data_IF_484208700852
#
_entry.id   IF_484208700852
#
_cell.length_a   1.000
_cell.length_b   1.000
_cell.length_c   1.000
_cell.angle_alpha   90.00
_cell.angle_beta   90.00
_cell.angle_gamma   90.00
#
_symmetry.space_group_name_H-M   'P 1'
#
loop_
_entity.id
_entity.type
_entity.pdbx_description
1 polymer ?
#
# COMPACT_ATOMS: atom_id res chain seq x y z
N UNK A 1 3.27 -3.72 -11.62
CA UNK A 1 2.20 -3.91 -11.52
C UNK A 1 1.07 -3.64 -12.59
N UNK A 2 0.91 -1.74 -12.38
CA UNK A 2 -0.26 -0.93 -12.91
C UNK A 2 0.41 -0.90 -14.03
N UNK A 3 1.09 -0.81 -14.67
CA UNK A 3 1.81 -0.69 -16.02
C UNK A 3 1.49 -1.60 -16.35
N UNK A 4 2.01 -2.69 -16.24
CA UNK A 4 1.69 -4.43 -16.62
C UNK A 4 0.31 -4.64 -17.07
N UNK A 5 -0.82 -4.02 -15.77
CA UNK A 5 -2.41 -4.35 -15.60
C UNK A 5 -2.85 -3.29 -16.99
N UNK A 6 -2.04 -2.08 -17.39
CA UNK A 6 -2.89 -1.65 -18.36
C UNK A 6 -2.24 -1.98 -19.43
N UNK A 7 -0.96 -2.40 -19.72
CA UNK A 7 -0.33 -2.56 -21.55
C UNK A 7 -1.38 -4.24 -21.29
N UNK A 8 -1.64 -4.85 -20.61
CA UNK A 8 -2.10 -5.83 -20.80
C UNK A 8 -4.26 -5.90 -21.42
N UNK A 9 -4.50 -5.33 -20.35
CA UNK A 9 -5.83 -5.03 -20.20
C UNK A 9 -6.34 -4.54 -21.01
N UNK A 10 -6.09 -2.82 -21.07
CA UNK A 10 -6.39 -1.97 -21.96
C UNK A 10 -5.64 -2.14 -23.39
N UNK A 11 -4.54 -2.44 -23.64
CA UNK A 11 -4.04 -2.45 -24.99
C UNK A 11 -3.64 -4.14 -25.35
N UNK A 12 -4.20 -4.68 -25.02
CA UNK A 12 -3.62 -6.62 -25.44
C UNK A 12 -2.60 -6.76 -25.55
N UNK A 13 -1.77 -5.98 -24.77
CA UNK A 13 -0.33 -6.48 -24.82
C UNK A 13 0.47 -7.20 -23.99
N UNK A 14 1.58 -8.22 -24.45
CA UNK A 14 2.08 -9.27 -23.64
C UNK A 14 2.63 -9.00 -22.56
N UNK A 15 2.32 -7.97 -21.66
CA UNK A 15 2.76 -7.21 -20.22
C UNK A 15 1.91 -8.72 -18.92
N UNK A 16 2.81 -8.90 -18.22
CA UNK A 16 3.21 -9.20 -16.67
C UNK A 16 2.03 -8.18 -15.89
N UNK A 17 1.12 -8.48 -15.18
CA UNK A 17 0.53 -7.79 -14.23
C UNK A 17 0.31 -8.99 -13.19
N UNK A 18 1.54 -8.56 -11.84
CA UNK A 18 1.94 -9.60 -10.77
C UNK A 18 1.47 -9.03 -9.86
N UNK A 19 0.19 -8.77 -9.13
CA UNK A 19 -0.45 -8.74 -7.49
C UNK A 19 -0.10 -9.66 -6.76
N UNK A 20 -0.52 -9.27 -5.48
CA UNK A 20 -0.93 -10.29 -4.35
C UNK A 20 -1.70 -11.76 -5.14
N UNK A 21 -2.30 -11.67 -5.74
CA UNK A 21 -3.25 -13.03 -6.29
C UNK A 21 -2.73 -13.77 -6.96
N UNK A 22 -2.14 -12.77 -8.18
CA UNK A 22 -1.38 -13.71 -9.08
C UNK A 22 -0.09 -14.55 -8.35
N UNK A 23 0.34 -13.68 -7.93
CA UNK A 23 1.51 -14.32 -6.47
C UNK A 23 1.36 -15.77 -6.09
N UNK A 24 -0.14 -16.17 -5.16
CA UNK A 24 -0.74 -16.69 -4.61
C UNK A 24 -0.88 -17.69 -5.56
N UNK A 25 -1.50 -17.50 -6.57
CA UNK A 25 -1.97 -18.56 -7.38
C UNK A 25 -0.71 -19.38 -7.80
N UNK A 26 0.30 -18.52 -8.70
CA UNK A 26 1.28 -18.92 -9.28
C UNK A 26 1.98 -19.99 -8.24
N UNK A 27 2.73 -19.44 -6.99
CA UNK A 27 2.90 -19.98 -5.94
C UNK A 27 2.40 -21.29 -5.39
N UNK A 28 1.21 -21.20 -5.52
CA UNK A 28 0.70 -22.49 -5.23
C UNK A 28 0.83 -23.94 -6.72
N UNK A 29 0.37 -23.22 -7.55
CA UNK A 29 0.61 -23.76 -9.24
C UNK A 29 1.60 -24.76 -8.99
N UNK A 30 2.73 -23.92 -8.64
CA UNK A 30 4.52 -24.70 -8.92
C UNK A 30 4.78 -25.07 -7.85
N UNK A 31 4.12 -24.93 -6.47
CA UNK A 31 4.96 -24.78 -5.16
C UNK A 31 5.72 -24.67 -4.78
N UNK A 32 5.58 -23.18 -5.14
CA UNK A 32 7.28 -22.58 -4.64
C UNK A 32 7.09 -22.16 -2.93
N UNK A 33 8.08 -23.13 -2.50
CA UNK A 33 8.08 -22.48 -1.46
C UNK A 33 9.37 -21.57 -0.81
N UNK A 34 9.64 -20.83 -1.33
CA UNK A 34 9.98 -19.29 -0.99
C UNK A 34 9.17 -18.21 -0.79
N UNK A 35 9.89 -17.17 0.08
CA UNK A 35 9.04 -16.05 0.11
C UNK A 35 8.53 -15.27 -1.13
N UNK A 36 7.33 -15.24 -1.02
CA UNK A 36 6.58 -14.58 -2.21
C UNK A 36 7.16 -12.93 -2.29
N UNK A 37 7.20 -12.75 -1.31
CA UNK A 37 7.85 -11.17 -1.18
C UNK A 37 9.11 -10.66 -1.52
N UNK A 38 10.17 -11.54 -1.42
CA UNK A 38 11.37 -11.63 -1.76
C UNK A 38 11.54 -11.33 -3.75
N UNK A 39 12.55 -10.37 -3.36
CA UNK A 39 12.67 -9.72 -5.30
C UNK A 39 12.61 -11.09 -5.65
N UNK A 40 13.99 -11.70 -5.40
CA UNK A 40 14.13 -12.65 -6.38
C UNK A 40 13.01 -14.02 -6.68
N UNK A 41 11.94 -13.92 -5.90
CA UNK A 41 10.86 -14.94 -5.96
C UNK A 41 10.56 -14.21 -6.89
N UNK A 42 9.64 -13.23 -6.66
CA UNK A 42 8.78 -12.37 -7.60
C UNK A 42 9.22 -12.09 -8.86
N UNK A 43 10.97 -12.12 -8.99
CA UNK A 43 11.26 -11.95 -10.76
C UNK A 43 10.92 -13.07 -11.21
N UNK A 44 11.28 -14.52 -10.38
CA UNK A 44 10.86 -15.76 -10.86
C UNK A 44 9.16 -15.81 -11.32
N UNK A 45 8.31 -15.52 -10.21
CA UNK A 45 7.33 -15.96 -10.70
C UNK A 45 6.84 -14.59 -12.08
N UNK A 46 6.96 -13.74 -12.03
CA UNK A 46 6.83 -12.60 -12.67
C UNK A 46 7.05 -13.41 -14.32
N UNK A 47 8.35 -14.46 -14.49
CA UNK A 47 8.57 -14.93 -15.49
C UNK A 47 7.91 -16.00 -15.75
N UNK A 48 7.55 -16.94 -14.63
CA UNK A 48 6.43 -17.80 -14.84
C UNK A 48 5.21 -16.87 -16.00
N UNK A 49 4.51 -15.93 -15.29
CA UNK A 49 3.79 -15.14 -15.90
C UNK A 49 3.43 -15.01 -17.29
N UNK A 50 4.96 -14.36 -17.50
CA UNK A 50 5.61 -14.22 -19.29
C UNK A 50 5.38 -15.14 -20.19
N UNK A 51 6.10 -16.28 -19.53
CA UNK A 51 6.23 -17.43 -20.34
C UNK A 51 4.81 -18.07 -20.95
N UNK A 52 3.89 -17.60 -19.93
CA UNK A 52 2.44 -18.29 -20.54
C UNK A 52 1.56 -17.57 -21.35
N UNK A 53 1.79 -16.02 -21.35
CA UNK A 53 1.41 -15.39 -21.99
C UNK A 53 0.71 -15.45 -23.21
N UNK A 54 -0.45 -15.91 -23.46
CA UNK A 54 -0.96 -16.44 -24.96
C UNK A 54 -0.38 -15.21 -26.25
N UNK A 55 0.19 -15.45 -27.66
CA UNK A 55 0.32 -14.86 -28.51
C UNK A 55 -0.52 -13.87 -29.26
N UNK A 56 -1.75 -14.22 -29.11
CA UNK A 56 -3.04 -13.98 -29.49
C UNK A 56 -3.53 -12.63 -29.21
N UNK A 57 -3.58 -12.47 -30.60
CA UNK A 57 -4.24 -10.61 -31.05
C UNK A 57 -5.63 -10.61 -30.32
N UNK A 58 -5.95 -11.56 -29.92
CA UNK A 58 -8.11 -11.59 -29.78
C UNK A 58 -7.94 -11.16 -28.54
N UNK A 59 -8.48 -10.19 -27.79
CA UNK A 59 -8.85 -9.98 -26.56
C UNK A 59 -9.58 -10.61 -25.70
N UNK A 60 -10.25 -11.49 -26.48
CA UNK A 60 -11.15 -13.09 -25.54
C UNK A 60 -10.08 -13.93 -25.49
N UNK A 61 -9.04 -14.36 -26.19
CA UNK A 61 -7.60 -15.31 -26.20
C UNK A 61 -6.55 -14.80 -26.15
N UNK A 62 -6.66 -13.41 -25.79
CA UNK A 62 -4.85 -13.05 -25.84
C UNK A 62 -4.36 -12.39 -24.33
N UNK A 63 -3.85 -11.80 -24.05
CA UNK A 63 -2.92 -10.95 -23.07
C UNK A 63 -3.61 -10.38 -22.08
N UNK A 64 -4.98 -10.04 -22.74
CA UNK A 64 -6.19 -9.16 -21.93
C UNK A 64 -7.17 -10.20 -21.01
N UNK A 65 -7.56 -11.55 -21.64
CA UNK A 65 -8.25 -12.48 -21.15
C UNK A 65 -7.25 -13.09 -20.14
N UNK A 66 -5.98 -13.60 -21.02
CA UNK A 66 -5.34 -14.46 -19.39
C UNK A 66 -4.90 -13.78 -18.20
N UNK A 67 -4.95 -11.87 -18.30
CA UNK A 67 -4.56 -11.16 -17.24
C UNK A 67 -5.46 -10.98 -16.58
N UNK A 68 -6.77 -10.56 -16.52
CA UNK A 68 -8.13 -10.79 -16.07
C UNK A 68 -8.76 -12.63 -15.34
N UNK A 69 -8.41 -12.98 -16.10
CA UNK A 69 -8.78 -14.56 -15.52
C UNK A 69 -7.68 -15.37 -14.41
N UNK A 70 -6.46 -14.85 -14.71
CA UNK A 70 -5.63 -14.81 -13.41
C UNK A 70 -5.79 -14.27 -12.08
N UNK A 71 -5.98 -12.84 -12.47
CA UNK A 71 -6.38 -12.16 -11.28
C UNK A 71 -7.54 -12.63 -10.71
N UNK A 72 -8.57 -13.13 -11.54
CA UNK A 72 -10.17 -13.84 -11.13
C UNK A 72 -9.87 -14.71 -10.28
N UNK A 73 -9.23 -15.55 -11.00
CA UNK A 73 -8.77 -17.38 -10.40
C UNK A 73 -8.25 -16.81 -8.87
N UNK A 74 -7.38 -15.80 -8.61
CA UNK A 74 -7.05 -15.49 -7.16
C UNK A 74 -7.70 -14.59 -6.49
N UNK A 75 -8.64 -13.81 -6.72
CA UNK A 75 -9.73 -13.55 -5.92
C UNK A 75 -10.90 -14.27 -5.51
N UNK A 76 -11.30 -15.06 -6.46
CA UNK A 76 -12.68 -15.82 -6.31
C UNK A 76 -12.34 -17.35 -6.58
N UNK A 77 -11.61 -18.04 -6.12
CA UNK A 77 -11.29 -18.89 -6.50
C UNK A 77 -9.94 -20.25 -5.59
N UNK A 78 -9.06 -19.61 -5.90
CA UNK A 78 -7.78 -19.65 -5.18
C UNK A 78 -7.34 -18.26 -4.25
N UNK A 79 -8.01 -18.33 -3.37
CA UNK A 79 -8.36 -17.47 -1.91
C UNK A 79 -6.97 -17.97 -0.91
N UNK A 80 -6.99 -16.78 -0.45
CA UNK A 80 -6.49 -16.98 0.66
C UNK A 80 -5.73 -17.92 1.68
N UNK A 81 -7.39 -18.49 2.05
CA UNK A 81 -7.32 -19.56 3.30
C UNK A 81 -8.97 -20.32 2.71
N UNK A 82 -8.30 -21.46 3.13
CA UNK A 82 -9.54 -22.72 2.53
C UNK A 82 -9.94 -22.16 0.93
N UNK A 83 -8.80 -22.33 0.49
CA UNK A 83 -8.85 -22.58 -1.62
C UNK A 83 -10.08 -23.39 -1.84
N UNK A 84 -10.68 -22.99 -2.78
CA UNK A 84 -11.80 -23.98 -3.35
C UNK A 84 -11.59 -24.67 -4.69
N UNK A 85 -10.49 -25.78 -4.35
CA UNK A 85 -9.73 -26.45 -5.60
C UNK A 85 -10.69 -27.08 -6.12
N UNK A 86 -11.80 -27.54 -5.48
CA UNK A 86 -12.67 -28.38 -6.23
C UNK A 86 -13.60 -27.75 -7.38
N UNK A 87 -13.83 -26.24 -7.83
CA UNK A 87 -13.98 -25.22 -8.57
C UNK A 87 -12.72 -24.86 -9.34
N UNK A 88 -11.69 -24.79 -9.15
CA UNK A 88 -10.19 -24.46 -9.73
C UNK A 88 -10.50 -25.41 -11.18
N UNK A 89 -9.78 -24.43 -12.50
CA UNK A 89 -9.92 -25.32 -13.51
C UNK A 89 -8.38 -25.78 -13.58
N UNK A 90 -7.41 -25.22 -12.71
CA UNK A 90 -6.25 -25.62 -13.02
C UNK A 90 -5.58 -26.50 -11.92
N UNK A 91 -6.92 -27.13 -11.21
CA UNK A 91 -6.72 -28.29 -10.22
C UNK A 91 -6.06 -29.40 -10.65
N UNK A 92 -5.82 -30.05 -11.87
CA UNK A 92 -5.07 -31.37 -12.62
C UNK A 92 -3.36 -31.21 -12.27
N UNK A 93 -3.15 -30.13 -12.61
CA UNK A 93 -1.56 -28.82 -12.76
C UNK A 93 -1.38 -28.72 -11.61
N UNK A 94 -1.91 -28.61 -10.59
CA UNK A 94 -1.55 -27.81 -9.27
C UNK A 94 -1.10 -28.70 -8.51
N UNK A 95 0.68 -28.36 -7.96
CA UNK A 95 1.53 -29.11 -7.38
C UNK A 95 1.04 -29.03 -5.83
N UNK A 96 0.33 -27.52 -5.62
CA UNK A 96 0.23 -27.64 -4.21
C UNK A 96 -0.83 -28.48 -3.89
N UNK A 97 -1.83 -29.06 -4.35
CA UNK A 97 -2.89 -29.66 -4.47
C UNK A 97 -2.00 -30.98 -4.48
N UNK A 98 -1.61 -31.61 -5.55
CA UNK A 98 -1.31 -32.67 -4.82
C UNK A 98 -0.50 -32.91 -3.90
N UNK A 99 0.30 -32.33 -3.70
CA UNK A 99 1.54 -32.07 -2.52
C UNK A 99 0.72 -31.83 -1.02
N UNK A 100 -0.58 -31.59 -0.81
CA UNK A 100 -1.27 -31.12 0.12
C UNK A 100 -0.73 -29.67 0.62
N UNK A 101 0.01 -28.58 0.11
CA UNK A 101 0.53 -27.46 0.46
C UNK A 101 -0.44 -26.47 0.42
N UNK A 102 -1.46 -26.53 -0.06
CA UNK A 102 -2.21 -25.20 -0.36
C UNK A 102 -2.79 -24.29 0.71
N UNK A 103 -2.94 -24.54 2.32
CA UNK A 103 -3.19 -23.82 3.50
C UNK A 103 -1.69 -23.52 3.56
N UNK A 104 -0.71 -24.18 3.53
CA UNK A 104 1.07 -23.62 3.71
C UNK A 104 1.80 -22.64 2.75
N UNK A 105 1.12 -22.46 1.64
CA UNK A 105 1.24 -21.96 0.91
C UNK A 105 0.33 -20.93 0.24
N UNK A 106 0.79 -19.16 -0.32
CA UNK A 106 2.02 -18.89 -0.29
C UNK A 106 3.08 -18.95 0.94
N UNK A 107 4.28 -19.24 1.07
CA UNK A 107 5.75 -18.16 1.98
C UNK A 107 5.31 -16.81 2.64
N UNK A 108 5.04 -16.88 3.32
CA UNK A 108 5.29 -14.68 3.68
C UNK A 108 5.65 -14.75 4.55
N UNK A 109 6.95 -14.50 4.57
CA UNK A 109 7.76 -14.07 6.22
C UNK A 109 7.23 -12.86 7.15
N UNK A 110 7.20 -13.21 8.20
CA UNK A 110 6.22 -12.01 9.24
C UNK A 110 7.34 -10.75 8.64
N UNK A 111 6.78 -9.58 8.12
CA UNK A 111 7.17 -8.62 8.07
C UNK A 111 8.24 -8.28 9.61
N UNK A 112 8.98 -7.45 9.45
CA UNK A 112 9.31 -6.76 10.86
C UNK A 112 8.27 -5.76 11.07
N UNK A 113 8.00 -5.66 12.91
CA UNK A 113 7.03 -4.76 13.56
C UNK A 113 7.38 -3.36 12.83
N UNK A 114 6.17 -3.13 12.53
CA UNK A 114 6.36 -1.62 11.67
C UNK A 114 7.27 -0.23 12.82
N UNK A 115 7.58 0.67 12.35
CA UNK A 115 8.11 1.71 13.30
C UNK A 115 6.74 2.42 13.88
N UNK A 116 6.40 2.54 14.82
CA UNK A 116 5.56 3.70 15.69
C UNK A 116 5.95 5.28 15.52
N UNK A 117 5.25 6.28 14.53
CA UNK A 117 5.79 7.42 14.81
C UNK A 117 4.53 7.85 15.57
N UNK A 118 4.52 8.64 16.92
CA UNK A 118 4.09 9.61 17.04
C UNK A 118 3.54 10.97 16.51
N UNK A 119 2.76 11.42 16.30
CA UNK A 119 2.49 12.79 15.69
C UNK A 119 1.44 13.54 15.88
N UNK A 120 1.71 15.01 16.38
CA UNK A 120 1.50 16.15 16.99
C UNK A 120 0.92 17.25 15.96
N UNK A 121 -0.36 16.90 15.28
CA UNK A 121 -0.80 17.99 13.78
C UNK A 121 -1.51 19.27 14.57
N UNK A 122 -0.91 20.52 14.27
CA UNK A 122 -1.42 21.85 14.49
C UNK A 122 -1.91 22.43 13.18
N UNK A 123 -3.35 22.33 13.51
CA UNK A 123 -4.16 23.43 12.85
C UNK A 123 -4.08 24.70 13.58
N UNK A 124 -3.26 25.30 12.34
CA UNK A 124 -3.30 27.23 12.62
C UNK A 124 -4.12 27.41 11.94
N UNK A 125 -4.92 28.70 12.05
CA UNK A 125 -6.33 29.17 11.14
C UNK A 125 -5.85 30.96 11.86
N UNK A 126 -6.14 31.54 11.00
CA UNK A 126 -6.47 32.65 11.31
C UNK A 126 -7.19 33.58 10.00
N UNK A 127 -8.17 34.85 10.34
CA UNK A 127 -8.91 35.59 9.86
C UNK A 127 -8.15 36.46 8.99
N UNK A 128 -8.25 36.51 7.71
CA UNK A 128 -7.79 37.65 6.73
C UNK A 128 -8.42 38.63 6.89
N UNK A 129 -7.12 40.09 7.53
CA UNK A 129 -7.74 41.18 7.65
C UNK A 129 -8.61 41.96 6.39
N UNK A 130 -9.63 42.77 6.93
CA UNK A 130 -10.76 43.23 6.16
C UNK A 130 -11.73 42.19 5.20
N UNK A 131 -11.06 41.24 4.92
CA UNK A 131 -12.17 40.03 4.50
C UNK A 131 -13.31 39.07 5.30
N UNK A 132 -12.53 39.07 6.48
CA UNK A 132 -12.63 37.62 7.41
C UNK A 132 -12.96 36.57 6.62
N UNK A 133 -12.30 36.56 5.83
CA UNK A 133 -11.98 34.85 5.07
C UNK A 133 -11.06 34.31 6.37
N UNK A 134 -11.58 32.95 6.63
CA UNK A 134 -10.80 31.90 6.94
C UNK A 134 -9.42 31.23 6.01
N UNK A 135 -8.14 31.23 6.82
CA UNK A 135 -6.93 31.16 6.35
C UNK A 135 -6.35 29.79 7.18
N UNK A 136 -5.49 28.78 6.58
CA UNK A 136 -4.93 27.62 7.42
C UNK A 136 -3.68 27.64 7.10
N UNK A 137 -2.83 27.29 8.07
CA UNK A 137 -1.05 27.26 7.59
C UNK A 137 -1.07 26.02 7.32
N UNK A 138 -0.27 25.48 5.66
CA UNK A 138 0.08 24.70 5.30
C UNK A 138 1.21 24.51 4.76
N UNK A 139 1.70 23.19 4.68
CA UNK A 139 3.30 23.92 4.14
C UNK A 139 3.49 22.53 2.90
N UNK A 140 4.09 22.68 2.14
CA UNK A 140 4.29 21.57 1.40
C UNK A 140 5.58 20.60 1.58
N UNK A 141 5.89 19.46 1.51
CA UNK A 141 6.28 18.18 1.80
C UNK A 141 7.73 18.44 0.76
N UNK A 142 8.98 18.26 1.44
CA UNK A 142 10.35 17.81 0.45
C UNK A 142 9.92 16.59 -0.51
N UNK A 143 10.30 17.05 -1.91
CA UNK A 143 10.58 15.97 -2.45
C UNK A 143 11.03 14.55 -2.08
N UNK A 144 10.93 13.68 -2.73
CA UNK A 144 12.18 12.47 -2.55
C UNK A 144 11.68 11.62 -1.00
N UNK A 145 10.54 12.03 -0.39
CA UNK A 145 9.87 11.31 0.74
C UNK A 145 8.84 10.25 0.72
N UNK A 146 8.00 9.59 2.04
CA UNK A 146 6.83 9.74 1.78
C UNK A 146 5.81 10.36 1.91
N UNK A 147 4.80 10.44 1.11
CA UNK A 147 3.95 11.62 0.52
C UNK A 147 4.77 12.97 0.13
N UNK A 148 6.11 12.66 -1.06
CA UNK A 148 6.44 14.03 -0.95
C UNK A 148 5.54 15.15 -1.64
N UNK A 149 6.02 15.90 -1.82
CA UNK A 149 5.07 16.93 -2.64
C UNK A 149 3.76 17.43 -2.20
N UNK A 150 3.26 16.50 -1.24
CA UNK A 150 1.54 16.81 -1.05
C UNK A 150 1.79 18.45 0.29
N UNK A 151 0.83 18.91 0.05
CA UNK A 151 0.40 19.74 1.40
C UNK A 151 -0.19 19.21 2.39
N UNK A 152 0.70 19.43 3.88
CA UNK A 152 0.05 18.91 4.80
C UNK A 152 0.11 19.95 6.23
N UNK A 153 -0.85 19.96 7.28
CA UNK A 153 -0.25 20.64 8.28
C UNK A 153 0.39 20.92 9.07
N UNK A 154 1.56 21.87 9.55
CA UNK A 154 2.05 21.54 10.79
C UNK A 154 2.24 20.55 11.60
N UNK A 155 3.19 19.63 11.47
CA UNK A 155 2.98 18.26 12.63
C UNK A 155 4.52 18.49 13.02
N UNK A 156 4.72 17.68 14.35
CA UNK A 156 6.34 17.11 14.76
C UNK A 156 6.12 16.37 15.23
N UNK A 157 6.87 15.26 15.35
CA UNK A 157 6.93 13.75 16.16
C UNK A 157 7.37 14.33 17.45
N UNK A 158 6.96 14.11 18.55
CA UNK A 158 6.72 13.71 19.70
C UNK A 158 6.50 12.81 20.82
N UNK A 159 6.47 12.62 22.01
CA UNK A 159 5.87 11.71 22.99
C UNK A 159 4.99 12.11 23.69
N UNK A 160 4.99 13.60 23.95
CA UNK A 160 3.89 14.22 24.97
C UNK A 160 3.30 15.68 24.42
N UNK A 161 2.45 16.12 24.80
CA UNK A 161 2.14 17.32 24.75
C UNK A 161 2.99 18.51 24.85
N UNK A 162 3.65 18.53 25.66
CA UNK A 162 4.87 19.26 26.36
C UNK A 162 5.64 19.73 25.26
N UNK A 163 6.22 18.17 25.10
CA UNK A 163 7.36 17.95 24.05
C UNK A 163 7.01 18.88 22.59
N UNK A 164 5.65 18.88 22.42
CA UNK A 164 5.11 19.07 21.45
C UNK A 164 5.29 20.41 20.96
N UNK A 165 5.29 21.30 22.03
CA UNK A 165 6.04 22.68 21.30
C UNK A 165 7.11 23.10 22.07
N UNK A 166 8.01 22.38 22.22
CA UNK A 166 9.68 22.47 22.10
C UNK A 166 9.73 21.91 20.58
N UNK A 167 9.05 21.01 19.63
CA UNK A 167 9.14 20.49 18.49
C UNK A 167 8.72 21.43 17.80
N UNK A 168 7.67 21.99 17.96
CA UNK A 168 6.84 23.17 16.90
C UNK A 168 7.68 24.57 16.81
N UNK A 169 8.31 24.72 17.93
CA UNK A 169 9.91 26.13 18.18
C UNK A 169 10.68 25.74 17.33
N UNK A 170 11.26 24.54 17.81
CA UNK A 170 12.91 23.92 17.46
C UNK A 170 12.59 23.81 15.77
N UNK A 171 11.38 23.17 15.23
CA UNK A 171 11.05 22.98 13.91
C UNK A 171 10.53 23.61 12.94
N UNK A 172 9.63 24.89 13.26
CA UNK A 172 9.16 25.35 12.42
C UNK A 172 9.32 27.20 12.92
N UNK A 173 9.89 27.41 14.20
CA UNK A 173 10.25 28.52 14.91
C UNK A 173 8.93 29.09 15.44
N UNK A 174 7.71 28.31 15.47
CA UNK A 174 6.51 29.04 16.12
C UNK A 174 5.99 28.40 17.57
N UNK A 175 5.72 29.54 18.15
CA UNK A 175 5.47 29.34 19.60
C UNK A 175 3.96 29.33 19.82
N UNK A 176 3.54 28.01 20.22
CA UNK A 176 2.28 27.77 20.03
C UNK A 176 2.25 27.29 21.99
N UNK A 177 0.24 27.92 21.62
CA UNK A 177 -0.35 27.08 22.50
C UNK A 177 -1.70 26.64 22.01
N UNK A 178 -1.55 25.48 22.48
CA UNK A 178 -2.69 24.16 22.11
C UNK A 178 -3.90 24.71 22.71
N UNK A 179 -5.03 24.81 21.73
CA UNK A 179 -5.95 25.16 22.46
C UNK A 179 -6.92 24.17 22.69
N UNK A 180 -7.39 23.50 21.96
CA UNK A 180 -7.87 22.06 22.07
C UNK A 180 -7.46 21.11 21.32
N UNK A 181 -7.28 19.95 22.16
CA UNK A 181 -7.66 18.75 21.10
C UNK A 181 -8.20 18.14 20.84
N UNK A 182 -8.47 18.29 19.33
CA UNK A 182 -10.11 17.69 18.41
C UNK A 182 -9.95 16.40 18.34
N UNK A 183 -9.03 15.33 17.75
CA UNK A 183 -9.33 13.78 17.56
C UNK A 183 -8.24 13.30 17.74
N UNK A 184 -7.93 12.00 17.97
CA UNK A 184 -6.64 10.83 17.29
C UNK A 184 -6.88 10.44 16.28
N UNK A 185 -6.09 9.79 15.29
CA UNK A 185 -6.49 8.98 14.16
C UNK A 185 -4.89 8.48 14.09
N UNK A 186 -5.46 6.91 13.27
CA UNK A 186 -3.58 6.44 12.91
C UNK A 186 -4.32 6.11 11.06
N UNK A 187 -3.13 6.13 10.54
CA UNK A 187 -2.67 5.26 9.46
C UNK A 187 -1.22 4.15 9.19
N UNK A 188 -1.72 3.29 9.09
CA UNK A 188 -0.50 1.79 8.49
C UNK A 188 -0.42 2.28 7.40
N UNK A 189 0.92 2.64 6.96
CA UNK A 189 1.88 1.85 6.25
C UNK A 189 2.47 0.87 5.97
N UNK A 190 2.98 0.45 4.60
CA UNK A 190 3.97 -1.00 4.44
C UNK A 190 4.87 -0.79 5.90
N UNK A 191 5.83 0.14 6.16
CA UNK A 191 6.99 0.16 7.11
C UNK A 191 6.47 0.89 8.27
N UNK A 192 5.52 1.72 8.23
CA UNK A 192 5.63 2.81 8.99
C UNK A 192 3.90 2.58 9.40
N UNK A 193 3.74 2.79 11.30
CA UNK A 193 2.39 3.02 11.57
C UNK A 193 2.54 4.85 12.64
N UNK A 194 1.72 5.45 11.64
CA UNK A 194 1.37 7.05 12.36
C UNK A 194 0.16 6.55 13.26
N UNK A 195 0.52 7.16 14.47
CA UNK A 195 -0.67 7.49 15.76
C UNK A 195 -0.33 9.17 15.65
N UNK A 196 -1.58 9.68 15.17
CA UNK A 196 -1.65 11.14 14.84
C UNK A 196 -2.53 11.69 15.88
N UNK A 197 -2.22 12.63 16.79
CA UNK A 197 -3.19 13.73 17.62
C UNK A 197 -3.44 15.31 16.93
N UNK A 198 -4.17 15.27 17.00
CA UNK A 198 -4.96 16.38 15.93
C UNK A 198 -5.35 17.38 16.92
N UNK A 199 -4.32 19.00 16.99
CA UNK A 199 -5.01 20.12 17.83
C UNK A 199 -5.25 21.18 17.24
N UNK A 200 -5.98 22.30 17.52
CA UNK A 200 -6.26 23.62 16.92
C UNK A 200 -5.39 24.03 18.13
N UNK A 201 -4.20 25.20 17.39
CA UNK A 201 -3.64 25.51 18.08
C UNK A 201 -3.26 27.32 17.47
N UNK A 202 -2.78 28.15 18.26
CA UNK A 202 -2.79 29.44 18.39
C UNK A 202 -1.24 29.71 18.28
N UNK A 203 -0.55 30.87 17.64
CA UNK A 203 0.78 30.73 17.62
C UNK A 203 0.64 32.15 18.75
N UNK A 204 1.61 31.93 19.45
CA UNK A 204 1.82 33.23 20.74
C UNK A 204 2.08 34.87 19.65
N UNK A 205 1.85 35.87 20.23
CA UNK A 205 2.05 37.24 19.71
C UNK A 205 3.66 37.41 19.74
#
# INVERSE_FOLDING_TARGET
YTAGAICSIAYNQPAAAVDGNVLRVIARLYAYGEDILDTKAKRQITRRVIEHIPESTSYEKGPCAYTQALMELGAMVCIPKAPRCEKCPLREDCRALALDLTETLPVRKKQKAQKVVCRYIGILERKQPGSGRLEVLMHRRKEGGLLGGLWEYPRVDASSPEEMREAFWREWNLEIHPVFYLFETEHVFTHRHWKMQVYEISAAD
#
